data_IF_846884149626
#
_entry.id   IF_846884149626
#
_cell.length_a   1.000
_cell.length_b   1.000
_cell.length_c   1.000
_cell.angle_alpha   90.00
_cell.angle_beta   90.00
_cell.angle_gamma   90.00
#
_symmetry.space_group_name_H-M   'P 1'
#
loop_
_entity.id
_entity.type
_entity.pdbx_description
1 polymer ?
#
# COMPACT_ATOMS: atom_id res chain seq x y z
N UNK A 1 -15.23 -4.43 -1.15
CA UNK A 1 -14.60 -3.21 -1.42
C UNK A 1 -16.45 -2.40 -1.13
N UNK A 2 -16.60 -1.55 -0.78
CA UNK A 2 -18.25 -0.61 -0.75
C UNK A 2 -18.23 0.84 -1.35
N UNK A 3 -18.78 0.68 -2.31
CA UNK A 3 -19.28 1.73 -3.42
C UNK A 3 -20.54 2.20 -3.33
N UNK A 4 -20.56 3.31 -2.96
CA UNK A 4 -22.38 4.19 -3.74
C UNK A 4 -22.38 4.91 -4.57
N UNK A 5 -22.71 4.90 -5.24
CA UNK A 5 -23.13 5.88 -6.40
C UNK A 5 -21.85 5.57 -7.18
N UNK A 6 -21.12 4.72 -7.41
CA UNK A 6 -19.76 4.87 -7.86
C UNK A 6 -18.74 5.51 -7.35
N UNK A 7 -18.82 5.62 -6.11
CA UNK A 7 -17.80 6.64 -5.48
C UNK A 7 -17.36 5.22 -4.29
N UNK A 8 -15.75 5.25 -4.47
CA UNK A 8 -15.42 4.50 -3.24
C UNK A 8 -15.19 4.90 -2.04
N UNK A 9 -16.09 4.59 -0.72
CA UNK A 9 -15.98 4.76 0.73
C UNK A 9 -15.22 3.79 1.44
N UNK A 10 -15.05 4.52 2.56
CA UNK A 10 -14.36 3.41 3.70
C UNK A 10 -15.97 3.36 5.11
N UNK A 11 -16.16 2.61 5.63
CA UNK A 11 -16.35 2.98 6.68
C UNK A 11 -16.02 2.89 8.27
N UNK A 12 -15.49 3.71 9.01
CA UNK A 12 -14.96 3.89 10.14
C UNK A 12 -15.35 4.86 11.36
N UNK A 13 -14.46 5.08 12.13
CA UNK A 13 -15.12 5.79 13.16
C UNK A 13 -14.65 7.32 12.60
N UNK A 14 -15.52 8.25 11.76
CA UNK A 14 -15.60 9.10 11.68
C UNK A 14 -14.41 9.80 10.71
N UNK A 15 -14.17 11.08 10.22
CA UNK A 15 -12.71 11.32 9.91
C UNK A 15 -11.77 11.55 9.77
N UNK A 16 -10.40 11.40 9.68
CA UNK A 16 -9.25 11.93 9.92
C UNK A 16 -8.89 12.65 9.23
N UNK A 17 -8.78 13.42 8.07
CA UNK A 17 -8.14 14.66 7.88
C UNK A 17 -9.13 15.41 6.58
N UNK A 18 -10.52 15.74 7.47
CA UNK A 18 -11.66 16.00 7.08
C UNK A 18 -11.80 15.47 5.19
N UNK A 19 -11.83 14.39 5.21
CA UNK A 19 -12.39 13.41 3.83
C UNK A 19 -13.43 13.95 4.12
N UNK A 20 -14.10 13.92 2.90
CA UNK A 20 -15.63 14.09 2.56
C UNK A 20 -16.55 13.23 3.02
N UNK A 21 -17.77 13.25 3.76
CA UNK A 21 -18.55 12.29 3.64
C UNK A 21 -19.68 12.00 3.03
N UNK A 22 -19.66 10.62 2.47
CA UNK A 22 -21.07 10.07 1.38
C UNK A 22 -22.32 9.60 2.44
N UNK A 23 -22.59 10.04 2.91
CA UNK A 23 -24.19 9.38 4.40
C UNK A 23 -22.63 9.34 5.38
N UNK A 24 -22.95 8.21 6.20
CA UNK A 24 -22.08 7.53 6.98
C UNK A 24 -20.47 7.13 6.56
N UNK A 25 -20.18 6.95 5.42
CA UNK A 25 -19.18 6.76 4.72
C UNK A 25 -17.78 7.66 4.07
N UNK A 26 -17.27 7.70 4.57
CA UNK A 26 -15.53 8.31 3.99
C UNK A 26 -15.61 8.25 2.49
N UNK A 27 -15.16 9.39 1.77
CA UNK A 27 -14.92 9.45 0.79
C UNK A 27 -13.50 8.92 0.45
N UNK A 28 -13.20 7.66 -0.33
CA UNK A 28 -11.85 7.17 -0.24
C UNK A 28 -11.20 7.76 -1.96
N UNK A 29 -10.66 8.80 -1.85
CA UNK A 29 -10.62 9.80 -2.89
C UNK A 29 -9.40 9.45 -3.73
N UNK A 30 -9.12 8.65 -4.92
CA UNK A 30 -8.29 8.05 -5.69
C UNK A 30 -6.90 9.18 -5.76
N UNK A 31 -7.17 10.57 -5.85
CA UNK A 31 -6.24 11.27 -6.18
C UNK A 31 -5.49 11.38 -4.94
N UNK A 32 -6.16 11.55 -3.99
CA UNK A 32 -4.92 11.11 -2.36
C UNK A 32 -4.60 9.84 -2.52
N UNK A 33 -5.29 8.49 -2.80
CA UNK A 33 -4.71 7.61 -2.41
C UNK A 33 -4.20 6.66 -3.82
N UNK A 34 -3.20 6.04 -3.87
CA UNK A 34 -2.94 4.98 -4.92
C UNK A 34 -3.67 3.99 -4.68
N UNK A 35 -3.72 3.53 -3.96
CA UNK A 35 -4.78 1.98 -3.53
C UNK A 35 -6.02 2.43 -3.99
N UNK A 36 -6.65 3.92 -3.93
CA UNK A 36 -7.74 4.04 -4.31
C UNK A 36 -7.97 4.11 -5.89
N UNK A 37 -6.87 4.78 -6.42
CA UNK A 37 -6.91 4.87 -8.15
C UNK A 37 -7.08 3.56 -8.57
N UNK A 38 -6.45 2.31 -7.86
CA UNK A 38 -5.62 0.94 -8.30
C UNK A 38 -7.36 0.22 -8.18
N UNK A 39 -8.58 0.57 -7.55
CA UNK A 39 -9.72 0.30 -7.27
C UNK A 39 -10.78 0.99 -7.98
N UNK A 40 -10.32 1.52 -8.41
CA UNK A 40 -11.17 2.82 -9.42
C UNK A 40 -10.71 2.10 -11.37
N UNK A 41 -10.17 1.40 -11.38
CA UNK A 41 -9.48 0.95 -12.07
C UNK A 41 -9.92 -0.83 -12.12
N UNK A 42 -11.01 -0.96 -11.36
CA UNK A 42 -11.37 -2.62 -11.29
C UNK A 42 -10.34 -3.30 -11.03
N UNK A 43 -8.90 -3.11 -10.45
CA UNK A 43 -7.87 -3.51 -9.69
C UNK A 43 -7.34 -3.64 -8.42
N UNK A 44 -6.78 -4.82 -8.10
CA UNK A 44 -6.42 -5.21 -7.05
C UNK A 44 -7.05 -6.07 -6.22
N UNK A 45 -6.83 -6.16 -4.89
CA UNK A 45 -7.30 -7.11 -4.39
C UNK A 45 -8.54 -6.89 -3.09
N UNK A 46 -9.91 -7.62 -3.09
CA UNK A 46 -10.33 -7.13 -2.14
C UNK A 46 -10.19 -7.28 -0.48
N UNK A 47 -10.43 -6.29 0.28
CA UNK A 47 -10.04 -6.27 1.44
C UNK A 47 -10.96 -6.50 2.60
N UNK A 48 -10.79 -7.82 3.44
CA UNK A 48 -11.67 -8.20 4.24
C UNK A 48 -11.36 -8.59 5.55
N UNK A 49 -12.47 -8.41 6.31
CA UNK A 49 -12.38 -8.21 7.74
C UNK A 49 -11.11 -8.97 8.62
N UNK A 50 -10.25 -10.02 8.14
CA UNK A 50 -9.65 -11.09 8.83
C UNK A 50 -8.52 -10.78 8.43
N UNK A 51 -8.42 -9.89 7.22
CA UNK A 51 -6.84 -9.96 6.57
C UNK A 51 -5.80 -9.37 7.81
N UNK A 52 -4.36 -9.22 7.59
CA UNK A 52 -3.29 -8.75 8.16
C UNK A 52 -2.27 -8.21 7.14
N UNK A 53 -2.59 -6.15 6.74
CA UNK A 53 -1.84 -5.63 6.00
C UNK A 53 -0.55 -5.24 6.32
N UNK A 54 1.04 -5.38 5.40
CA UNK A 54 2.05 -4.81 6.20
C UNK A 54 2.26 -3.43 4.64
N UNK A 55 2.30 -2.08 5.63
CA UNK A 55 1.54 -0.98 5.04
C UNK A 55 3.40 -0.54 4.94
N UNK A 56 3.89 -0.34 3.65
CA UNK A 56 5.55 0.48 3.88
C UNK A 56 5.36 1.37 2.81
N UNK A 57 6.02 2.16 3.89
CA UNK A 57 5.43 4.26 2.94
C UNK A 57 4.26 4.33 3.91
N UNK A 58 4.14 4.40 5.08
CA UNK A 58 2.66 4.82 5.54
C UNK A 58 2.47 6.40 5.51
N UNK A 59 3.17 7.09 5.25
CA UNK A 59 3.58 8.64 5.14
C UNK A 59 2.62 9.26 6.77
N UNK A 60 1.51 9.97 6.09
CA UNK A 60 0.51 10.68 7.29
C UNK A 60 -0.42 9.97 7.30
N UNK A 61 -0.54 8.81 6.90
CA UNK A 61 -1.63 7.67 7.40
C UNK A 61 -2.91 7.79 6.43
N UNK A 62 -2.85 8.21 5.22
CA UNK A 62 -4.24 9.00 5.17
C UNK A 62 -4.66 8.04 3.87
N UNK A 63 -3.87 6.90 3.22
CA UNK A 63 -4.74 5.18 3.24
C UNK A 63 -5.32 4.18 3.77
N UNK A 64 -3.70 4.50 5.12
CA UNK A 64 -3.58 3.10 5.71
C UNK A 64 -5.15 3.59 6.80
N UNK A 65 -5.60 4.54 7.00
CA UNK A 65 -7.07 5.10 7.39
C UNK A 65 -7.77 4.44 6.76
N UNK A 66 -8.44 4.33 5.68
CA UNK A 66 -8.75 3.72 5.03
C UNK A 66 -9.05 2.05 4.98
N UNK A 67 -7.75 1.51 5.01
CA UNK A 67 -7.59 0.31 4.88
C UNK A 67 -7.93 -0.34 6.36
N UNK A 68 -7.79 -0.06 7.16
CA UNK A 68 -7.53 -0.35 8.53
C UNK A 68 -9.23 -0.04 8.77
N UNK A 69 -10.12 0.47 8.40
CA UNK A 69 -11.73 0.07 7.99
C UNK A 69 -12.47 -0.97 7.62
N UNK A 70 -11.37 -1.35 6.86
CA UNK A 70 -11.61 -2.87 6.03
C UNK A 70 -11.18 -4.05 6.76
N UNK A 71 -10.08 -4.16 7.59
CA UNK A 71 -9.08 -5.46 7.83
C UNK A 71 -8.83 -5.63 9.45
N UNK A 72 -8.13 -6.56 9.59
CA UNK A 72 -7.79 -7.14 11.40
C UNK A 72 -7.17 -6.17 11.52
N UNK A 73 -6.05 -6.12 11.18
CA UNK A 73 -5.04 -5.55 11.38
C UNK A 73 -3.98 -4.79 10.00
N UNK A 74 -3.25 -3.63 10.70
CA UNK A 74 -2.51 -2.24 9.38
C UNK A 74 -0.75 -2.17 10.41
N UNK A 75 -0.03 -3.06 9.88
CA UNK A 75 0.93 -2.89 10.87
C UNK A 75 1.80 -1.48 9.51
N UNK A 76 2.08 -0.50 10.07
CA UNK A 76 2.26 1.22 8.97
C UNK A 76 3.32 1.41 9.31
N UNK A 77 4.27 0.76 8.57
CA UNK A 77 5.85 1.22 8.70
C UNK A 77 6.03 2.75 8.09
N UNK A 78 6.76 3.77 8.83
CA UNK A 78 7.08 5.07 8.18
C UNK A 78 8.67 5.60 8.66
N UNK A 79 8.99 5.67 7.99
CA UNK A 79 11.12 6.33 8.60
C UNK A 79 10.84 7.66 8.45
N UNK A 80 10.02 8.45 8.11
CA UNK A 80 10.31 9.47 8.58
C UNK A 80 9.48 10.25 9.68
N UNK A 81 10.11 11.09 10.38
CA UNK A 81 9.65 11.31 11.91
C UNK A 81 8.25 12.27 12.15
N UNK A 82 7.97 13.47 11.18
CA UNK A 82 7.40 14.42 10.43
C UNK A 82 5.64 13.80 10.23
N UNK A 83 5.73 12.69 9.35
CA UNK A 83 4.45 12.02 8.65
C UNK A 83 4.53 10.96 9.78
N UNK A 84 5.41 10.46 10.68
CA UNK A 84 4.88 9.32 11.84
C UNK A 84 4.53 10.06 12.91
N UNK A 85 4.11 11.46 13.57
CA UNK A 85 3.43 12.12 14.36
C UNK A 85 1.97 12.24 13.61
N UNK A 86 1.73 11.81 12.36
CA UNK A 86 0.20 12.37 11.78
C UNK A 86 -0.30 10.76 11.63
N UNK A 87 0.57 9.78 11.72
CA UNK A 87 0.34 8.11 11.62
C UNK A 87 -0.24 7.93 12.92
N UNK A 88 0.63 8.37 14.11
CA UNK A 88 0.58 8.16 15.37
C UNK A 88 -1.35 8.89 15.62
N UNK A 89 -1.62 10.08 15.12
CA UNK A 89 -3.16 10.38 15.26
C UNK A 89 -4.02 9.27 14.94
N UNK A 90 -3.42 9.05 13.55
CA UNK A 90 -4.51 8.00 13.11
C UNK A 90 -4.55 6.83 13.75
N UNK A 91 -3.68 6.23 14.67
CA UNK A 91 -3.96 4.56 15.60
C UNK A 91 -4.55 4.94 16.71
N UNK A 92 -4.17 6.46 17.06
CA UNK A 92 -5.01 6.59 18.40
C UNK A 92 -6.48 6.49 17.62
N UNK A 93 -7.03 6.71 16.35
CA UNK A 93 -8.67 6.43 16.21
C UNK A 93 -8.92 5.14 15.70
N UNK A 94 -8.16 4.41 14.87
CA UNK A 94 -7.82 3.39 14.25
C UNK A 94 -6.97 2.21 15.21
N UNK A 95 -7.72 1.84 16.21
CA UNK A 95 -7.14 0.79 17.54
C UNK A 95 -6.30 -0.26 16.67
N UNK A 96 -6.60 -0.47 15.79
CA UNK A 96 -5.93 -1.83 14.64
C UNK A 96 -5.14 -0.96 13.66
N UNK A 97 -4.36 -0.37 13.68
CA UNK A 97 -3.17 0.39 13.31
C UNK A 97 -2.09 0.21 14.01
N UNK A 98 -1.02 -0.61 13.82
CA UNK A 98 -0.04 -0.60 14.19
C UNK A 98 1.21 0.20 13.81
N UNK A 99 1.41 1.47 14.28
CA UNK A 99 2.77 2.70 13.72
C UNK A 99 3.67 1.61 13.99
N UNK A 100 4.90 2.13 12.86
CA UNK A 100 6.25 1.54 13.25
C UNK A 100 6.90 2.05 12.82
N UNK A 101 7.96 3.10 13.22
CA UNK A 101 8.89 3.94 13.00
C UNK A 101 10.14 3.07 13.00
N UNK A 102 10.70 2.79 11.34
CA UNK A 102 11.60 1.82 10.98
C UNK A 102 11.85 1.88 9.22
N UNK A 103 12.98 2.10 8.85
CA UNK A 103 13.51 1.63 7.29
C UNK A 103 12.77 0.77 6.97
N UNK A 104 11.54 0.61 5.59
CA UNK A 104 11.17 -0.40 5.06
C UNK A 104 12.48 -1.39 4.33
N UNK A 105 13.75 -0.60 4.05
CA UNK A 105 14.81 -1.63 3.70
C UNK A 105 15.38 -2.62 4.59
N UNK A 106 14.86 -2.17 5.42
CA UNK A 106 15.62 -3.30 7.01
C UNK A 106 14.14 -3.65 7.78
N UNK A 107 13.93 -4.99 7.04
CA UNK A 107 12.57 -5.70 7.66
C UNK A 107 12.97 -6.40 8.55
N UNK A 108 14.27 -6.22 9.28
CA UNK A 108 15.06 -7.17 10.18
C UNK A 108 14.39 -6.19 11.75
N UNK A 109 14.64 -4.82 11.54
CA UNK A 109 14.28 -3.82 12.59
C UNK A 109 12.95 -3.96 13.13
N UNK A 110 12.08 -4.31 12.21
CA UNK A 110 10.46 -4.74 12.66
C UNK A 110 9.99 -5.70 12.47
N UNK A 111 10.60 -7.04 12.20
CA UNK A 111 10.19 -8.45 11.90
C UNK A 111 9.89 -8.60 13.77
N UNK A 112 10.30 -8.79 14.78
CA UNK A 112 9.32 -9.04 16.24
C UNK A 112 8.24 -8.59 16.33
N UNK A 113 7.62 -7.40 15.22
CA UNK A 113 6.20 -6.82 15.62
C UNK A 113 5.56 -7.04 14.42
N UNK A 114 6.10 -7.60 13.49
CA UNK A 114 4.69 -7.79 12.28
C UNK A 114 4.49 -9.60 12.27
N UNK A 115 3.21 -10.05 12.13
CA UNK A 115 2.76 -11.48 12.02
C UNK A 115 2.86 -11.60 10.85
N UNK A 116 2.96 -12.61 10.38
CA UNK A 116 2.72 -13.01 8.83
C UNK A 116 1.40 -12.45 8.59
N UNK A 117 1.25 -12.22 7.05
CA UNK A 117 0.22 -10.89 6.46
C UNK A 117 -0.12 -11.77 5.20
N UNK A 118 -1.54 -11.41 5.40
CA UNK A 118 -1.90 -11.73 3.88
C UNK A 118 -1.90 -10.71 2.56
N UNK A 119 -1.82 -9.12 2.87
CA UNK A 119 -1.48 -8.66 1.72
C UNK A 119 -0.11 -7.52 2.35
N UNK A 120 0.87 -7.28 1.35
CA UNK A 120 2.08 -6.27 1.76
C UNK A 120 1.71 -5.18 0.78
N UNK A 121 1.45 -3.96 0.99
CA UNK A 121 1.38 -3.24 0.08
C UNK A 121 2.36 -2.04 0.38
N UNK A 122 3.47 -1.81 -0.80
CA UNK A 122 3.88 -0.79 -0.68
C UNK A 122 3.89 0.56 -1.18
N UNK A 123 4.52 1.90 -0.83
CA UNK A 123 4.27 3.36 -1.61
C UNK A 123 4.98 4.14 -1.17
N UNK A 124 7.02 3.01 -1.02
CA UNK A 124 7.81 3.69 -1.14
C UNK A 124 8.24 5.04 -2.38
N UNK A 125 8.85 5.82 -2.03
CA UNK A 125 10.02 6.44 -2.56
C UNK A 125 11.54 6.63 -2.92
N UNK A 126 11.77 5.65 -2.90
CA UNK A 126 13.13 4.77 -3.09
C UNK A 126 13.56 4.70 -4.54
N UNK A 127 14.79 4.12 -4.84
CA UNK A 127 15.10 4.00 -6.23
C UNK A 127 15.36 2.75 -6.43
N UNK A 128 15.48 1.80 -5.12
CA UNK A 128 15.03 0.36 -4.91
C UNK A 128 14.25 -0.49 -4.33
N UNK A 129 12.93 0.12 -5.12
CA UNK A 129 11.69 -0.15 -4.62
C UNK A 129 11.41 -1.98 -4.83
N UNK A 130 11.98 -2.08 -5.86
CA UNK A 130 11.96 -3.63 -5.83
C UNK A 130 12.53 -4.39 -5.22
N UNK A 131 13.82 -4.06 -4.53
CA UNK A 131 14.74 -4.97 -3.59
C UNK A 131 13.63 -4.94 -2.63
N UNK A 132 13.03 -3.83 -1.90
CA UNK A 132 12.42 -3.32 -0.40
C UNK A 132 11.66 -4.39 -0.73
N UNK A 133 10.39 -3.91 -1.75
CA UNK A 133 9.10 -5.38 -1.84
C UNK A 133 9.96 -6.66 -1.53
N UNK A 134 10.93 -7.38 -2.08
CA UNK A 134 11.27 -8.61 -1.97
C UNK A 134 11.49 -8.53 -0.54
N UNK A 135 12.48 -7.95 -0.18
CA UNK A 135 12.88 -8.26 0.91
C UNK A 135 11.61 -7.90 2.38
N UNK A 136 10.38 -7.18 1.78
CA UNK A 136 9.55 -7.43 3.30
C UNK A 136 8.24 -9.04 2.31
N UNK A 137 8.78 -9.56 1.55
CA UNK A 137 8.43 -10.85 1.24
C UNK A 137 7.95 -12.20 2.37
N UNK A 138 9.08 -11.61 3.24
CA UNK A 138 9.32 -13.04 4.69
C UNK A 138 7.78 -12.80 5.16
N UNK A 139 7.48 -11.77 5.18
CA UNK A 139 6.10 -11.24 6.29
C UNK A 139 4.82 -12.02 5.43
N UNK A 140 4.88 -12.17 4.37
CA UNK A 140 3.16 -12.81 3.53
C UNK A 140 3.48 -14.15 3.30
N UNK A 141 2.07 -14.62 4.01
CA UNK A 141 1.93 -15.88 3.97
C UNK A 141 1.91 -16.96 2.51
N UNK A 142 2.42 -17.87 2.68
CA UNK A 142 1.97 -18.60 1.33
C UNK A 142 0.43 -18.07 0.69
N UNK A 143 0.24 -17.96 -0.87
CA UNK A 143 -0.97 -16.98 -1.64
C UNK A 143 -0.70 -15.67 -1.27
N UNK A 144 -0.39 -15.26 -0.03
CA UNK A 144 -0.50 -13.69 -0.32
C UNK A 144 0.19 -12.97 -1.41
N UNK A 145 -0.73 -11.48 -0.82
CA UNK A 145 -0.19 -10.39 -1.93
C UNK A 145 0.13 -9.50 -1.89
N UNK A 146 1.44 -9.65 -2.60
CA UNK A 146 2.29 -7.91 -3.03
C UNK A 146 1.39 -7.27 -4.01
N UNK A 147 1.01 -5.59 -3.34
CA UNK A 147 0.59 -4.06 -4.06
C UNK A 147 1.99 -3.84 -3.87
N UNK A 148 2.71 -3.64 -4.84
CA UNK A 148 3.92 -2.21 -5.27
C UNK A 148 3.40 -1.57 -6.14
N UNK A 149 3.50 -0.10 -5.29
CA UNK A 149 3.14 0.93 -6.33
C UNK A 149 4.89 1.69 -6.82
N UNK A 150 5.00 1.41 -8.09
CA UNK A 150 6.18 1.27 -8.78
C UNK A 150 6.00 2.70 -8.86
N UNK A 151 6.68 3.64 -8.49
CA UNK A 151 7.23 5.20 -8.87
C UNK A 151 8.28 5.51 -9.96
N UNK A 152 8.28 5.00 -11.03
CA UNK A 152 9.48 5.19 -12.11
C UNK A 152 9.67 6.34 -11.97
N UNK A 153 9.78 7.51 -11.63
CA UNK A 153 10.69 8.59 -12.05
C UNK A 153 12.01 8.78 -10.36
N UNK A 154 11.19 7.86 -9.12
CA UNK A 154 12.08 7.53 -7.89
C UNK A 154 12.72 6.82 -8.13
N UNK A 155 12.53 5.73 -9.23
CA UNK A 155 13.71 4.40 -9.53
C UNK A 155 14.94 5.46 -10.70
N UNK A 156 14.58 5.73 -11.71
CA UNK A 156 15.00 6.51 -12.44
C UNK A 156 14.59 7.24 -13.70
N UNK A 157 15.02 8.56 -13.48
CA UNK A 157 14.62 9.65 -14.04
C UNK A 157 14.79 9.75 -15.60
N UNK A 158 16.09 8.93 -15.73
CA UNK A 158 16.71 9.11 -17.14
C UNK A 158 16.08 8.02 -18.37
N UNK A 159 15.12 7.20 -18.07
CA UNK A 159 15.18 5.82 -18.19
C UNK A 159 13.54 6.42 -18.33
N UNK A 160 12.70 5.66 -19.31
CA UNK A 160 11.47 6.06 -19.79
C UNK A 160 10.75 4.67 -19.17
N UNK A 161 9.58 5.58 -18.35
CA UNK A 161 8.38 4.99 -17.14
C UNK A 161 8.46 3.61 -17.80
N UNK A 162 8.17 2.74 -18.65
CA UNK A 162 7.86 1.59 -19.44
C UNK A 162 9.02 0.66 -19.16
N UNK A 163 10.57 1.23 -19.47
CA UNK A 163 11.38 0.31 -19.15
C UNK A 163 11.48 0.04 -18.28
N UNK A 164 11.52 0.99 -17.37
CA UNK A 164 11.84 0.91 -15.54
C UNK A 164 10.32 -0.02 -15.21
N UNK A 165 9.56 -0.01 -15.59
CA UNK A 165 8.04 -1.45 -15.47
C UNK A 165 8.58 -2.20 -15.88
N UNK A 166 8.94 -2.89 -16.86
CA UNK A 166 9.48 -4.35 -17.25
C UNK A 166 10.59 -4.37 -16.58
N UNK A 167 11.56 -3.78 -16.12
CA UNK A 167 12.98 -4.19 -15.21
C UNK A 167 12.36 -4.27 -14.10
N UNK A 168 11.36 -3.79 -13.26
CA UNK A 168 10.72 -4.02 -11.96
C UNK A 168 9.78 -5.80 -12.12
N UNK A 169 8.91 -5.76 -12.92
CA UNK A 169 8.60 -7.33 -13.36
C UNK A 169 9.22 -8.28 -13.79
N UNK A 170 10.54 -8.15 -14.70
CA UNK A 170 11.12 -9.07 -14.34
C UNK A 170 12.37 -9.28 -13.03
N UNK A 171 12.57 -8.49 -12.43
CA UNK A 171 13.37 -8.93 -11.01
C UNK A 171 12.08 -9.41 -9.94
N UNK A 172 10.64 -8.76 -9.85
CA UNK A 172 10.34 -9.36 -9.14
C UNK A 172 9.33 -11.06 -9.21
N UNK A 173 9.96 -11.22 -10.88
CA UNK A 173 9.46 -13.05 -11.25
C UNK A 173 10.83 -13.68 -10.84
N UNK A 174 11.86 -12.94 -11.64
CA UNK A 174 12.98 -14.06 -11.40
C UNK A 174 13.79 -14.05 -10.18
N UNK A 175 14.19 -12.67 -9.74
CA UNK A 175 15.23 -12.68 -8.20
C UNK A 175 13.87 -13.27 -6.82
N UNK A 176 12.87 -12.77 -7.15
CA UNK A 176 12.14 -12.54 -6.46
C UNK A 176 11.03 -14.34 -6.49
N UNK A 177 11.00 -14.76 -7.24
CA UNK A 177 10.08 -15.95 -7.24
C UNK A 177 8.14 -16.08 -7.36
N UNK A 178 7.73 -14.66 -7.41
CA UNK A 178 6.81 -14.02 -7.49
C UNK A 178 5.93 -14.24 -8.30
N UNK A 179 4.49 -14.23 -8.51
CA UNK A 179 3.57 -14.40 -9.52
C UNK A 179 3.17 -13.24 -10.06
N UNK A 180 3.34 -12.61 -10.98
CA UNK A 180 2.83 -11.17 -11.52
C UNK A 180 1.10 -11.57 -11.59
N UNK A 181 0.07 -11.16 -11.28
CA UNK A 181 -1.34 -11.86 -11.42
C UNK A 181 -2.06 -10.52 -12.59
N UNK A 182 -1.14 -9.47 -11.98
CA UNK A 182 -2.03 -8.29 -12.64
C UNK A 182 -1.02 -6.51 -12.58
N UNK A 183 -1.21 -5.46 -13.12
CA UNK A 183 -0.98 -4.58 -13.13
C UNK A 183 -1.54 -2.89 -13.58
N UNK A 184 -1.52 -2.14 -13.19
CA UNK A 184 -1.98 -0.71 -14.37
C UNK A 184 -1.18 0.30 -13.90
N UNK A 185 -1.30 1.03 -14.58
CA UNK A 185 -0.83 2.69 -14.69
C UNK A 185 -1.76 2.91 -14.15
N UNK A 186 -1.30 4.14 -13.03
CA UNK A 186 -2.26 4.87 -11.83
C UNK A 186 -3.16 6.04 -12.80
N UNK A 187 -2.67 6.45 -14.35
CA UNK A 187 -3.58 7.76 -14.55
C UNK A 187 -5.03 7.90 -14.68
N UNK A 188 -5.37 8.57 -14.75
CA UNK A 188 -5.30 9.96 -14.63
C UNK A 188 -4.71 9.97 -13.34
N UNK A 189 -4.86 9.55 -12.10
CA UNK A 189 -4.77 9.97 -10.94
C UNK A 189 -2.85 10.47 -10.13
N UNK A 190 -2.51 9.40 -11.00
CA UNK A 190 -1.08 9.75 -10.35
C UNK A 190 -0.23 9.35 -11.46
N UNK A 191 0.28 9.95 -12.23
CA UNK A 191 1.38 10.06 -13.58
C UNK A 191 2.68 9.58 -12.92
N UNK A 192 3.02 8.58 -13.85
CA UNK A 192 4.57 7.89 -13.83
C UNK A 192 4.67 7.00 -12.91
N UNK A 193 3.34 6.53 -12.36
CA UNK A 193 3.15 5.13 -11.27
C UNK A 193 1.83 4.24 -11.91
N UNK A 194 2.68 3.04 -11.57
CA UNK A 194 2.41 1.68 -11.69
C UNK A 194 1.79 1.16 -10.29
N UNK A 195 1.20 0.27 -10.85
CA UNK A 195 0.73 -0.39 -9.18
C UNK A 195 1.15 -2.35 -10.50
N UNK A 196 1.45 -2.88 -9.49
CA UNK A 196 2.10 -4.15 -9.92
C UNK A 196 1.31 -5.05 -8.80
N UNK A 197 1.13 -6.21 -9.42
CA UNK A 197 0.07 -7.37 -8.06
C UNK A 197 0.88 -8.59 -8.30
N UNK A 198 1.21 -9.25 -7.28
CA UNK A 198 1.90 -10.21 -7.35
C UNK A 198 1.30 -11.27 -6.06
N UNK A 199 1.62 -12.62 -6.29
CA UNK A 199 1.04 -13.75 -5.29
C UNK A 199 1.90 -14.48 -4.89
N UNK A 200 2.54 -14.69 -3.76
CA UNK A 200 4.07 -15.38 -3.22
C UNK A 200 3.36 -16.73 -3.45
N UNK A 201 4.43 -17.63 -3.76
CA UNK A 201 4.16 -19.17 -4.55
C UNK A 201 4.15 -19.78 -2.71
#
# INVERSE_FOLDING_TARGET
>A
MIWIDGVLVSRGQGGIYGERMLSDARIWDPYRSKLSALYHQKKGVELEPDMRVLYLGAAHGTTVSHVADYVEVVYAVEIAPRPMQDLLEVARRRTNVVPIMADAAQPEQYAPLVEPVDLAYQDVAQPDQVTIALRNCIFLKPGGTLILILKTRSVDTRKEPGIVFSDAVSQLTGDGGLMVRDSAWLAPYHHDHAAIICTKS
#
